data_IF_539154513627
#
_entry.id   IF_539154513627
#
_cell.length_a   1.000
_cell.length_b   1.000
_cell.length_c   1.000
_cell.angle_alpha   90.00
_cell.angle_beta   90.00
_cell.angle_gamma   90.00
#
_symmetry.space_group_name_H-M   'P 1'
#
loop_
_entity.id
_entity.type
_entity.pdbx_description
1 polymer ?
#
# COMPACT_ATOMS: atom_id res chain seq x y z
N UNK A 1 4.24 9.92 -19.44
CA UNK A 1 3.05 9.89 -17.85
C UNK A 1 2.17 8.57 -17.48
N UNK A 2 0.89 8.39 -18.18
CA UNK A 2 -0.04 7.39 -18.02
C UNK A 2 0.29 6.17 -18.14
N UNK A 3 1.12 6.16 -19.22
CA UNK A 3 1.58 4.54 -19.20
C UNK A 3 2.44 4.01 -18.84
N UNK A 4 3.48 4.69 -17.83
CA UNK A 4 4.66 4.14 -17.06
C UNK A 4 3.70 3.72 -15.74
N UNK A 5 2.28 4.81 -15.31
CA UNK A 5 1.79 4.42 -14.31
C UNK A 5 0.64 3.51 -14.31
N UNK A 6 0.38 2.99 -15.59
CA UNK A 6 -0.30 1.96 -15.76
C UNK A 6 0.60 0.58 -15.48
N UNK A 7 1.45 0.79 -16.45
CA UNK A 7 2.49 -0.85 -16.04
C UNK A 7 2.90 -1.18 -14.57
N UNK A 8 3.02 0.05 -14.12
CA UNK A 8 3.63 -0.11 -12.61
C UNK A 8 2.30 -0.65 -12.11
N UNK A 9 0.78 -0.12 -11.90
CA UNK A 9 0.16 -0.69 -11.27
C UNK A 9 -0.17 -2.12 -11.66
N UNK A 10 -0.15 -2.69 -13.23
CA UNK A 10 -0.16 -3.90 -13.65
C UNK A 10 0.48 -5.01 -12.53
N UNK A 11 2.00 -4.64 -12.69
CA UNK A 11 3.14 -5.34 -12.24
C UNK A 11 2.38 -5.48 -10.89
N UNK A 12 2.30 -4.33 -9.76
CA UNK A 12 1.60 -4.48 -8.76
C UNK A 12 0.01 -5.52 -8.00
N UNK A 13 -0.87 -5.29 -9.74
CA UNK A 13 -1.70 -6.59 -9.63
C UNK A 13 -1.55 -7.61 -9.94
N UNK A 14 -0.16 -8.07 -10.50
CA UNK A 14 -0.05 -9.29 -10.56
C UNK A 14 1.11 -9.81 -9.51
N UNK A 15 1.54 -9.31 -8.49
CA UNK A 15 1.93 -9.66 -7.71
C UNK A 15 1.13 -9.70 -6.20
N UNK A 16 0.18 -8.99 -6.33
CA UNK A 16 -0.98 -8.93 -5.54
C UNK A 16 -1.62 -10.50 -5.33
N UNK A 17 -1.68 -10.64 -6.83
CA UNK A 17 -2.79 -12.00 -6.85
C UNK A 17 -1.48 -13.40 -6.94
N UNK A 18 -0.36 -13.13 -7.13
CA UNK A 18 0.45 -14.08 -7.10
C UNK A 18 0.94 -14.22 -5.03
N UNK A 19 0.66 -13.59 -4.66
CA UNK A 19 1.00 -13.41 -3.12
C UNK A 19 -0.54 -13.99 -2.81
N UNK A 20 -1.78 -13.48 -3.10
CA UNK A 20 -2.88 -13.83 -2.41
C UNK A 20 -3.13 -15.17 -3.06
N UNK A 21 -2.85 -16.07 -4.27
CA UNK A 21 -2.76 -17.59 -4.16
C UNK A 21 -2.16 -18.26 -3.42
N UNK A 22 -0.56 -18.00 -3.70
CA UNK A 22 0.77 -18.84 -2.73
C UNK A 22 0.03 -18.34 -1.08
N UNK A 23 -0.14 -17.60 -0.90
CA UNK A 23 -1.22 -17.56 0.70
C UNK A 23 -2.14 -18.07 1.26
N UNK A 24 -3.11 -17.84 0.14
CA UNK A 24 -4.30 -19.13 0.64
C UNK A 24 -4.09 -20.40 0.02
N UNK A 25 -3.46 -20.85 -0.83
CA UNK A 25 -2.66 -22.51 -0.61
C UNK A 25 -2.20 -22.99 0.25
N UNK A 26 -0.94 -21.99 0.83
CA UNK A 26 -0.45 -22.29 2.50
C UNK A 26 -1.27 -22.13 3.32
N UNK A 27 -2.69 -21.42 3.83
CA UNK A 27 -2.97 -21.21 5.11
C UNK A 27 -4.17 -21.28 5.07
N UNK A 28 -4.32 -22.53 4.99
CA UNK A 28 -5.93 -23.60 5.43
C UNK A 28 -6.83 -23.30 6.36
N UNK A 29 -5.76 -23.14 7.54
CA UNK A 29 -6.70 -23.03 8.99
C UNK A 29 -6.58 -22.16 9.60
N UNK A 30 -5.58 -20.95 9.52
CA UNK A 30 -5.61 -19.69 10.94
C UNK A 30 -6.13 -18.48 10.22
N UNK A 31 -7.07 -18.17 10.01
CA UNK A 31 -8.01 -16.19 10.13
C UNK A 31 -8.14 -16.16 11.74
N UNK A 32 -6.27 -15.88 12.15
CA UNK A 32 -6.35 -15.12 13.31
C UNK A 32 -7.31 -13.55 12.92
N UNK A 33 -7.38 -13.22 13.92
CA UNK A 33 -8.58 -11.54 13.79
C UNK A 33 -7.47 -10.77 13.52
N UNK A 34 -7.20 -9.73 12.77
CA UNK A 34 -6.21 -8.77 12.30
C UNK A 34 -6.52 -7.94 13.67
N UNK A 35 -5.38 -7.11 14.08
CA UNK A 35 -5.24 -6.23 15.14
C UNK A 35 -6.47 -4.61 14.17
N UNK A 36 -7.12 -4.10 15.02
CA UNK A 36 -7.23 -2.77 15.08
C UNK A 36 -6.26 -1.59 14.12
N UNK A 37 -5.27 -1.87 14.68
CA UNK A 37 -4.02 -0.55 14.19
C UNK A 37 -3.56 -1.08 12.69
N UNK A 38 -3.46 -2.58 12.23
CA UNK A 38 -3.30 -2.76 10.84
C UNK A 38 -4.37 -2.81 9.92
N UNK A 39 -5.75 -3.20 10.74
CA UNK A 39 -7.04 -2.43 9.79
C UNK A 39 -7.01 -0.81 9.55
N UNK A 40 -6.70 -0.34 10.37
CA UNK A 40 -7.26 1.38 10.15
C UNK A 40 -6.05 1.89 9.37
N UNK A 41 -4.78 1.19 9.37
CA UNK A 41 -3.29 1.51 8.15
C UNK A 41 -3.82 0.96 7.01
N UNK A 42 -4.40 -0.30 6.70
CA UNK A 42 -4.85 -0.63 5.63
C UNK A 42 -5.98 0.20 5.12
N UNK A 43 -7.22 0.64 5.29
CA UNK A 43 -8.02 1.68 5.14
C UNK A 43 -7.56 2.89 5.03
N UNK A 44 -6.25 3.42 5.61
CA UNK A 44 -5.62 4.54 5.30
C UNK A 44 -4.90 4.69 3.98
N UNK A 45 -4.38 3.63 4.15
CA UNK A 45 -3.34 3.32 3.01
C UNK A 45 -4.19 3.02 1.26
N UNK A 46 -5.14 2.16 1.76
CA UNK A 46 -6.39 2.29 0.36
C UNK A 46 -7.21 3.71 0.20
N UNK A 47 -7.53 4.67 1.26
CA UNK A 47 -8.04 5.82 0.63
C UNK A 47 -6.99 6.60 0.42
N UNK A 48 -5.82 6.78 0.38
CA UNK A 48 -4.69 7.63 0.03
C UNK A 48 -4.11 7.22 -1.51
N UNK A 49 -4.51 5.69 -1.58
CA UNK A 49 -4.51 5.30 -3.18
C UNK A 49 -5.46 5.15 -4.15
N UNK A 50 -6.64 5.17 -3.59
CA UNK A 50 -7.37 5.95 -3.90
C UNK A 50 -7.51 7.47 -4.68
N UNK A 51 -7.36 7.96 -3.80
CA UNK A 51 -7.14 9.82 -3.55
C UNK A 51 -5.82 10.20 -4.33
N UNK A 52 -4.56 9.43 -4.88
CA UNK A 52 -3.87 9.65 -5.74
C UNK A 52 -4.16 9.42 -7.17
N UNK A 53 -5.07 8.53 -7.20
CA UNK A 53 -5.69 8.75 -9.05
C UNK A 53 -6.83 9.21 -8.95
N UNK A 54 -7.01 10.25 -7.89
CA UNK A 54 -8.01 11.20 -8.39
C UNK A 54 -7.57 13.08 -8.04
N UNK A 55 -7.48 14.14 -8.82
CA UNK A 55 -7.07 15.25 -8.49
C UNK A 55 -7.45 15.51 -7.08
N UNK A 56 -8.21 14.83 -6.01
CA UNK A 56 -8.36 15.55 -4.65
C UNK A 56 -7.10 15.62 -4.09
N UNK A 57 -6.41 14.70 -4.17
CA UNK A 57 -4.86 14.97 -3.37
C UNK A 57 -4.03 16.06 -3.49
N UNK A 58 -4.25 16.43 -4.92
CA UNK A 58 -3.63 17.89 -5.86
C UNK A 58 -3.95 19.12 -5.44
N UNK A 59 -5.16 19.14 -4.64
CA UNK A 59 -5.66 20.19 -3.66
C UNK A 59 -5.02 20.68 -2.51
N UNK A 60 -4.52 19.78 -2.05
CA UNK A 60 -4.24 19.54 -0.66
C UNK A 60 -2.47 20.70 -1.11
N UNK A 61 -2.57 21.24 0.37
CA UNK A 61 -0.65 21.96 0.72
C UNK A 61 0.45 20.75 0.61
N UNK A 62 1.01 20.91 -0.08
CA UNK A 62 2.45 19.97 -0.61
C UNK A 62 2.56 19.08 0.64
N UNK A 63 3.17 20.00 1.65
CA UNK A 63 3.61 19.48 3.03
C UNK A 63 2.49 18.40 3.68
N UNK A 64 0.92 18.92 3.41
CA UNK A 64 0.32 17.92 4.24
C UNK A 64 0.45 16.43 3.17
N UNK A 65 0.24 16.65 2.06
CA UNK A 65 -0.03 15.75 1.31
C UNK A 65 1.35 14.69 1.16
N UNK A 66 2.18 15.55 1.10
CA UNK A 66 3.69 14.50 1.77
C UNK A 66 3.55 13.58 3.04
N UNK A 67 3.47 14.17 3.98
CA UNK A 67 3.12 14.00 5.63
C UNK A 67 2.08 12.52 5.29
N UNK A 68 0.79 12.75 5.11
CA UNK A 68 -0.17 11.80 4.86
C UNK A 68 0.53 10.46 4.27
N UNK A 69 0.95 11.07 2.97
CA UNK A 69 1.34 9.96 1.98
C UNK A 69 2.49 8.98 2.79
N UNK A 70 3.85 9.76 3.45
CA UNK A 70 4.82 9.06 4.15
C UNK A 70 4.48 8.44 5.40
N UNK A 71 3.13 9.08 6.02
CA UNK A 71 2.95 8.47 7.28
C UNK A 71 1.97 7.68 7.21
N UNK A 72 1.32 7.36 6.17
CA UNK A 72 0.58 6.12 5.34
C UNK A 72 1.74 4.82 5.16
N UNK A 73 2.64 5.20 4.63
CA UNK A 73 3.95 4.40 4.03
C UNK A 73 4.80 3.60 5.77
N UNK A 74 4.94 4.36 6.22
CA UNK A 74 5.17 4.10 7.52
C UNK A 74 4.51 3.37 8.41
N UNK A 75 3.57 4.06 8.35
CA UNK A 75 2.67 3.25 9.09
C UNK A 75 1.94 2.09 8.97
N UNK A 76 1.73 1.93 7.82
CA UNK A 76 1.33 0.26 7.27
C UNK A 76 2.33 -0.56 7.30
N UNK A 77 3.83 0.04 7.19
CA UNK A 77 5.59 -1.28 7.34
C UNK A 77 4.85 -1.44 8.78
N UNK A 78 5.41 -0.66 9.81
CA UNK A 78 4.92 -0.43 11.22
C UNK A 78 4.68 -1.73 11.29
N UNK A 79 3.06 -1.59 11.37
CA UNK A 79 1.92 -2.17 11.48
C UNK A 79 1.81 -3.52 11.24
N UNK A 80 2.08 -3.49 9.68
CA UNK A 80 2.48 -4.81 8.96
C UNK A 80 3.08 -5.46 9.33
N UNK A 81 4.66 -5.38 9.56
CA UNK A 81 5.81 -5.66 10.56
C UNK A 81 5.40 -6.26 12.15
N UNK A 82 4.62 -5.89 12.48
CA UNK A 82 4.14 -5.77 14.08
C UNK A 82 3.36 -6.97 14.34
N UNK A 83 2.53 -6.91 13.09
CA UNK A 83 1.28 -7.93 12.88
C UNK A 83 1.35 -9.57 12.43
N UNK A 84 2.89 -8.93 11.70
CA UNK A 84 3.20 -10.47 10.95
C UNK A 84 2.91 -12.17 11.67
N UNK A 85 3.08 -11.84 12.99
CA UNK A 85 2.93 -12.99 13.69
C UNK A 85 1.61 -13.54 13.69
N UNK A 86 0.54 -12.52 13.94
CA UNK A 86 -0.67 -12.39 14.17
C UNK A 86 -1.30 -12.87 13.38
N UNK A 87 -2.01 -12.31 12.36
CA UNK A 87 -2.20 -12.45 10.67
C UNK A 87 -1.62 -11.95 9.85
N UNK A 88 -0.57 -13.41 9.28
CA UNK A 88 0.18 -13.01 7.98
C UNK A 88 -0.55 -12.72 6.94
N UNK A 89 -1.39 -12.83 6.30
CA UNK A 89 -2.48 -12.42 5.78
C UNK A 89 -2.45 -10.68 5.35
N UNK A 90 -3.24 -10.22 6.21
CA UNK A 90 -2.96 -8.59 6.54
C UNK A 90 -2.57 -8.25 6.50
N UNK A 91 -0.54 -8.70 7.08
CA UNK A 91 0.14 -8.07 7.70
C UNK A 91 1.09 -7.90 5.91
N UNK A 92 0.99 -8.96 5.15
CA UNK A 92 1.95 -9.07 3.98
C UNK A 92 1.06 -8.15 2.77
N UNK A 93 -0.26 -7.95 3.40
CA UNK A 93 -1.16 -7.10 1.74
C UNK A 93 -0.93 -5.37 2.58
N UNK A 94 -0.61 -5.07 3.68
CA UNK A 94 -0.32 -4.18 4.44
C UNK A 94 1.04 -3.55 3.87
N UNK A 95 2.13 -4.45 4.21
CA UNK A 95 3.59 -4.05 3.92
C UNK A 95 3.91 -4.48 2.45
N UNK A 96 2.82 -5.02 0.84
CA UNK A 96 2.68 -4.87 -0.53
C UNK A 96 2.44 -3.31 -0.39
N UNK A 97 0.94 -2.77 0.22
CA UNK A 97 0.86 -1.89 -0.34
C UNK A 97 1.44 -0.44 0.08
N UNK A 98 2.64 -0.57 1.43
CA UNK A 98 3.54 0.33 2.00
C UNK A 98 4.04 0.65 0.59
N UNK A 99 4.97 -0.59 0.17
CA UNK A 99 6.02 -0.74 -0.73
C UNK A 99 5.41 0.18 -2.24
N UNK A 100 4.25 -0.42 -2.26
CA UNK A 100 3.74 0.19 -3.43
C UNK A 100 3.31 1.40 -3.26
N UNK A 101 2.88 2.26 -2.98
CA UNK A 101 2.48 3.78 -2.26
C UNK A 101 4.09 4.19 -2.27
N UNK A 102 4.96 3.60 -1.44
CA UNK A 102 6.17 4.32 -2.03
C UNK A 102 6.90 3.62 -3.11
N UNK A 103 7.00 3.25 -3.63
CA UNK A 103 7.25 3.20 -5.64
C UNK A 103 6.20 4.66 -5.91
N UNK A 104 5.01 4.02 -5.86
CA UNK A 104 4.10 5.46 -7.01
C UNK A 104 5.32 6.57 -6.54
N UNK A 105 5.26 7.19 -4.98
CA UNK A 105 5.63 8.37 -4.83
C UNK A 105 7.33 8.53 -5.78
N UNK A 106 8.10 7.44 -5.45
CA UNK A 106 9.42 7.76 -6.32
C UNK A 106 9.00 7.63 -8.14
N UNK A 107 8.54 6.43 -8.21
CA UNK A 107 7.87 7.31 -9.64
C UNK A 107 7.28 8.75 -9.46
N UNK A 108 6.73 9.05 -8.91
CA UNK A 108 6.25 10.25 -9.25
C UNK A 108 7.53 11.77 -9.52
N UNK A 109 8.02 11.51 -8.43
CA UNK A 109 9.28 12.38 -8.34
C UNK A 109 10.42 12.07 -9.39
N UNK A 110 10.90 10.89 -9.62
CA UNK A 110 11.51 10.71 -11.02
C UNK A 110 11.10 11.54 -12.41
N UNK A 111 9.76 11.20 -12.71
CA UNK A 111 8.82 11.45 -13.83
C UNK A 111 9.05 12.96 -13.78
N UNK A 112 8.49 13.76 -12.19
CA UNK A 112 8.64 15.20 -12.37
C UNK A 112 9.52 15.64 -12.39
N UNK A 113 10.53 15.19 -12.48
CA UNK A 113 12.41 15.59 -12.14
C UNK A 113 12.73 15.73 -13.21
N UNK A 114 12.13 14.97 -14.58
CA UNK A 114 12.21 15.33 -16.35
C UNK A 114 11.89 15.65 -16.72
#
# INVERSE_FOLDING_TARGET
>A
MMGLIMTFVMILVFIACTVGITLSIKNKNILNKPSWGILISLVFQLLLFTLFFTEVLASFPKVIAHLLWWGAVLSGLIFGIRDFKNNLITSVLSILLSVSLAGLMFLMLAITSM
#
